data_IF_938783743221
#
_entry.id   IF_938783743221
#
_cell.length_a   1.000
_cell.length_b   1.000
_cell.length_c   1.000
_cell.angle_alpha   90.00
_cell.angle_beta   90.00
_cell.angle_gamma   90.00
#
_symmetry.space_group_name_H-M   'P 1'
#
loop_
_entity.id
_entity.type
_entity.pdbx_description
1 polymer ?
#
# COMPACT_ATOMS: atom_id res chain seq x y z
N UNK A 1 -31.67 -17.32 21.75
CA UNK A 1 -32.07 -18.49 20.79
C UNK A 1 -33.46 -18.21 21.10
N UNK A 2 -34.65 -18.30 20.28
CA UNK A 2 -35.96 -18.59 20.22
C UNK A 2 -36.07 -20.07 19.55
N UNK A 3 -37.67 -20.69 19.89
CA UNK A 3 -38.54 -21.46 19.12
C UNK A 3 -39.82 -21.45 19.21
N UNK A 4 -40.00 -21.94 18.55
CA UNK A 4 -41.98 -22.47 19.45
C UNK A 4 -42.11 -23.50 20.74
N UNK A 5 -42.82 -22.49 21.57
CA UNK A 5 -43.08 -23.18 22.87
C UNK A 5 -43.44 -24.62 22.26
N UNK A 6 -42.96 -25.71 23.38
CA UNK A 6 -43.58 -26.52 23.19
C UNK A 6 -43.34 -27.92 21.93
N UNK A 7 -42.96 -27.11 20.81
CA UNK A 7 -42.55 -28.07 19.63
C UNK A 7 -40.99 -28.57 19.52
N UNK A 8 -41.14 -29.84 18.35
CA UNK A 8 -40.21 -30.41 18.60
C UNK A 8 -38.52 -29.46 18.98
N UNK A 9 -38.61 -28.58 18.17
CA UNK A 9 -37.55 -27.62 17.38
C UNK A 9 -36.87 -27.03 19.39
N UNK A 10 -37.78 -26.58 20.21
CA UNK A 10 -38.29 -26.28 21.71
C UNK A 10 -37.13 -27.06 22.27
N UNK A 11 -37.87 -28.80 22.45
CA UNK A 11 -37.68 -29.86 23.21
C UNK A 11 -36.03 -30.01 22.51
N UNK A 12 -35.97 -30.15 21.28
CA UNK A 12 -33.87 -30.21 21.19
C UNK A 12 -33.20 -29.22 21.89
N UNK A 13 -33.80 -28.24 21.53
CA UNK A 13 -32.91 -26.86 21.85
C UNK A 13 -32.55 -26.81 23.67
N UNK A 14 -33.72 -27.60 24.17
CA UNK A 14 -33.55 -27.82 25.71
C UNK A 14 -32.58 -28.90 26.22
N UNK A 15 -32.38 -29.97 25.30
CA UNK A 15 -31.84 -31.13 25.34
C UNK A 15 -30.41 -30.66 24.71
N UNK A 16 -30.03 -29.81 24.01
CA UNK A 16 -29.05 -29.28 23.71
C UNK A 16 -28.62 -27.96 24.79
N UNK A 17 -29.11 -27.84 26.18
CA UNK A 17 -28.84 -26.54 27.12
C UNK A 17 -28.95 -25.12 26.60
N UNK A 18 -29.72 -25.07 25.19
CA UNK A 18 -30.16 -23.75 24.81
C UNK A 18 -30.49 -22.66 25.92
N UNK A 19 -30.56 -21.45 25.67
CA UNK A 19 -30.99 -20.18 26.81
C UNK A 19 -32.08 -19.77 25.65
N UNK A 20 -33.49 -20.44 26.08
CA UNK A 20 -34.70 -19.52 25.78
C UNK A 20 -35.16 -18.10 27.13
N UNK A 21 -35.81 -17.60 26.37
CA UNK A 21 -36.40 -16.58 27.24
C UNK A 21 -37.43 -17.40 28.02
N UNK A 22 -37.49 -17.52 29.46
CA UNK A 22 -38.49 -18.13 30.18
C UNK A 22 -40.37 -17.30 30.30
N UNK A 23 -39.87 -16.11 30.26
CA UNK A 23 -40.89 -15.10 29.83
C UNK A 23 -42.00 -14.82 28.66
N UNK A 24 -41.19 -15.12 27.75
CA UNK A 24 -41.76 -14.80 26.40
C UNK A 24 -41.94 -16.24 25.95
N UNK A 25 -43.15 -16.88 25.68
CA UNK A 25 -43.82 -18.09 25.03
C UNK A 25 -43.80 -17.78 23.74
N UNK A 26 -43.33 -17.53 22.65
CA UNK A 26 -43.47 -17.35 21.18
C UNK A 26 -44.62 -18.49 20.51
N UNK A 27 -45.43 -18.46 20.35
CA UNK A 27 -46.47 -19.80 19.41
C UNK A 27 -46.62 -19.15 18.21
N UNK A 28 -46.16 -18.76 17.82
CA UNK A 28 -46.61 -17.92 15.82
C UNK A 28 -45.03 -17.86 15.46
N UNK A 29 -44.91 -17.98 14.27
CA UNK A 29 -43.51 -18.17 13.03
C UNK A 29 -43.74 -16.42 12.62
N UNK A 30 -44.57 -15.64 12.41
CA UNK A 30 -44.44 -14.21 12.57
C UNK A 30 -44.10 -13.30 13.91
N UNK A 31 -44.80 -13.42 15.26
CA UNK A 31 -43.80 -12.95 16.09
C UNK A 31 -42.31 -13.58 16.14
N UNK A 32 -41.90 -14.86 16.22
CA UNK A 32 -40.27 -14.70 16.13
C UNK A 32 -39.97 -13.81 14.73
N UNK A 33 -40.54 -14.16 13.66
CA UNK A 33 -39.93 -12.78 12.87
C UNK A 33 -39.45 -11.78 13.49
N UNK A 34 -40.64 -11.29 13.91
CA UNK A 34 -40.53 -9.95 14.38
C UNK A 34 -39.51 -9.74 15.61
N UNK A 35 -39.20 -10.55 15.68
CA UNK A 35 -38.74 -10.75 17.09
C UNK A 35 -36.87 -10.63 16.48
N UNK A 36 -37.33 -11.18 15.16
CA UNK A 36 -35.73 -11.28 14.30
C UNK A 36 -35.21 -10.16 13.59
N UNK A 37 -36.37 -9.69 13.16
CA UNK A 37 -36.24 -8.36 12.35
C UNK A 37 -36.18 -7.16 13.47
N UNK A 38 -36.30 -6.91 14.47
CA UNK A 38 -36.50 -6.13 15.28
C UNK A 38 -34.95 -6.39 16.41
N UNK A 39 -34.04 -7.09 16.23
CA UNK A 39 -32.98 -7.31 16.76
C UNK A 39 -32.97 -7.94 18.20
N UNK A 40 -34.07 -8.35 18.59
CA UNK A 40 -34.16 -8.61 19.86
C UNK A 40 -33.83 -9.85 20.34
N UNK A 41 -34.33 -10.60 19.24
CA UNK A 41 -33.09 -12.25 18.89
C UNK A 41 -32.35 -12.63 18.64
N UNK A 42 -30.81 -13.34 18.91
CA UNK A 42 -29.93 -13.66 17.77
C UNK A 42 -30.13 -14.48 16.93
N UNK A 43 -31.32 -15.27 17.02
CA UNK A 43 -31.55 -16.92 16.37
C UNK A 43 -32.47 -17.30 16.67
N UNK A 44 -33.17 -18.43 15.90
CA UNK A 44 -34.03 -19.06 16.10
C UNK A 44 -33.68 -20.46 15.51
N UNK A 45 -34.16 -21.36 15.84
CA UNK A 45 -34.44 -23.11 15.78
C UNK A 45 -36.25 -23.81 15.32
N UNK A 46 -35.84 -23.75 14.05
CA UNK A 46 -37.12 -24.33 12.84
C UNK A 46 -36.47 -25.42 12.15
N UNK A 47 -37.63 -26.11 12.40
CA UNK A 47 -37.61 -27.25 10.94
C UNK A 47 -37.47 -26.99 9.44
N UNK A 48 -36.42 -27.27 8.47
CA UNK A 48 -35.77 -27.25 7.28
C UNK A 48 -37.02 -26.67 6.34
N UNK A 49 -38.19 -27.96 6.68
CA UNK A 49 -39.92 -28.06 5.53
C UNK A 49 -40.33 -26.83 5.71
N UNK A 50 -40.41 -26.17 7.26
CA UNK A 50 -40.96 -25.45 7.82
C UNK A 50 -40.51 -23.89 6.90
N UNK A 51 -38.88 -23.79 7.04
CA UNK A 51 -38.38 -22.55 5.86
C UNK A 51 -37.87 -22.36 5.02
N UNK A 52 -38.16 -23.79 3.83
CA UNK A 52 -38.62 -24.00 2.56
C UNK A 52 -40.15 -23.48 2.38
N UNK A 53 -41.01 -23.83 3.13
CA UNK A 53 -42.52 -23.64 3.00
C UNK A 53 -42.86 -22.01 3.11
N UNK A 54 -42.03 -21.36 3.86
CA UNK A 54 -42.56 -20.31 4.72
C UNK A 54 -41.09 -18.54 3.58
N UNK A 55 -40.88 -19.83 2.81
CA UNK A 55 -39.81 -18.29 2.22
C UNK A 55 -40.34 -16.77 2.37
N UNK A 56 -41.70 -16.28 2.17
CA UNK A 56 -42.17 -14.50 2.17
C UNK A 56 -41.26 -14.41 3.66
N UNK A 57 -41.52 -15.35 4.81
CA UNK A 57 -40.99 -14.81 6.03
C UNK A 57 -39.07 -14.76 6.47
N UNK A 58 -38.79 -16.29 5.68
CA UNK A 58 -37.26 -16.54 5.90
C UNK A 58 -36.14 -16.20 5.33
N UNK A 59 -36.59 -15.63 3.51
CA UNK A 59 -35.79 -15.58 2.40
C UNK A 59 -35.78 -14.14 2.56
N UNK A 60 -34.47 -13.30 3.70
CA UNK A 60 -34.62 -12.21 3.81
C UNK A 60 -32.84 -12.08 3.68
N UNK A 61 -32.31 -10.89 2.76
CA UNK A 61 -30.90 -10.87 3.31
C UNK A 61 -30.13 -10.68 4.43
N UNK A 62 -30.99 -10.69 5.87
CA UNK A 62 -30.55 -9.87 7.14
C UNK A 62 -30.29 -11.53 7.65
N UNK A 63 -31.27 -12.72 7.05
CA UNK A 63 -31.23 -13.94 7.61
C UNK A 63 -30.62 -14.97 7.04
N UNK A 64 -29.60 -15.98 8.02
CA UNK A 64 -29.11 -16.66 7.49
C UNK A 64 -29.01 -17.94 8.45
N UNK A 65 -29.03 -19.22 7.20
CA UNK A 65 -28.81 -20.33 8.11
C UNK A 65 -27.24 -20.80 8.57
N UNK A 66 -27.27 -20.64 10.10
CA UNK A 66 -26.36 -20.62 10.90
C UNK A 66 -25.43 -22.44 10.85
N UNK A 67 -26.73 -23.19 11.44
CA UNK A 67 -26.43 -24.10 11.64
C UNK A 67 -27.36 -25.12 11.36
N UNK A 68 -27.23 -26.52 10.23
CA UNK A 68 -28.58 -27.49 10.01
C UNK A 68 -28.10 -28.47 11.28
N UNK A 69 -28.92 -28.75 11.75
CA UNK A 69 -28.72 -30.10 12.78
C UNK A 69 -29.68 -31.24 12.16
N UNK A 70 -28.66 -32.65 11.74
CA UNK A 70 -29.50 -33.24 11.65
C UNK A 70 -30.25 -34.54 13.11
N UNK A 71 -31.70 -33.76 12.54
CA UNK A 71 -32.26 -34.04 13.48
C UNK A 71 -33.59 -34.84 12.92
N UNK A 72 -33.75 -36.19 13.29
CA UNK A 72 -34.98 -36.94 12.92
C UNK A 72 -36.05 -36.63 13.23
N UNK A 73 -36.86 -35.79 12.77
CA UNK A 73 -38.26 -35.72 13.10
C UNK A 73 -39.09 -36.25 12.23
N UNK A 74 -40.12 -36.86 13.00
CA UNK A 74 -41.21 -37.16 12.15
C UNK A 74 -42.81 -36.71 12.31
N UNK A 75 -43.10 -36.30 11.42
CA UNK A 75 -44.71 -35.72 11.04
C UNK A 75 -45.44 -37.00 11.11
N UNK A 76 -46.68 -36.15 12.13
CA UNK A 76 -48.10 -37.28 11.94
C UNK A 76 -49.15 -36.47 12.57
N UNK A 77 -50.04 -37.51 12.53
CA UNK A 77 -51.62 -36.84 12.39
C UNK A 77 -51.58 -36.86 14.55
N UNK A 78 -51.95 -36.17 15.06
CA UNK A 78 -52.55 -36.28 16.56
C UNK A 78 -54.02 -36.42 16.47
N UNK A 79 -54.99 -37.33 17.27
CA UNK A 79 -55.86 -37.16 17.31
C UNK A 79 -56.63 -37.39 18.71
N UNK A 80 -57.49 -36.31 19.16
CA UNK A 80 -57.91 -36.42 20.60
C UNK A 80 -58.81 -37.25 20.72
N UNK A 81 -58.85 -37.60 22.36
CA UNK A 81 -59.32 -38.67 22.89
C UNK A 81 -59.42 -40.25 22.00
N UNK A 82 -60.46 -40.72 22.78
CA UNK A 82 -60.03 -42.14 22.61
C UNK A 82 -60.65 -42.83 20.77
N UNK A 83 -59.78 -41.89 20.09
CA UNK A 83 -60.43 -42.27 18.53
C UNK A 83 -59.66 -43.03 17.64
N UNK A 84 -59.51 -43.82 18.36
CA UNK A 84 -59.04 -45.47 17.66
C UNK A 84 -59.15 -46.00 16.09
N UNK A 85 -60.62 -45.84 15.56
CA UNK A 85 -60.59 -46.02 14.44
C UNK A 85 -60.00 -44.90 13.45
N UNK A 86 -60.56 -43.80 14.13
CA UNK A 86 -59.51 -42.56 13.47
C UNK A 86 -58.32 -42.65 12.84
N UNK A 87 -57.56 -42.61 14.02
CA UNK A 87 -56.15 -43.02 13.72
C UNK A 87 -55.88 -44.43 13.00
N UNK A 88 -56.31 -45.50 12.98
CA UNK A 88 -56.45 -46.52 11.85
C UNK A 88 -56.50 -45.42 10.40
N UNK A 89 -57.40 -45.32 10.12
CA UNK A 89 -58.13 -44.71 8.98
C UNK A 89 -57.08 -43.56 8.33
N UNK A 90 -56.37 -42.76 9.03
CA UNK A 90 -54.98 -41.88 8.79
C UNK A 90 -53.87 -42.48 8.52
N UNK A 91 -53.53 -43.96 9.32
CA UNK A 91 -52.78 -44.72 9.17
C UNK A 91 -52.86 -45.29 7.56
N UNK A 92 -53.57 -46.09 7.22
CA UNK A 92 -53.86 -46.83 6.24
C UNK A 92 -54.30 -46.09 5.03
N UNK A 93 -54.57 -44.43 5.14
CA UNK A 93 -54.15 -43.79 4.20
C UNK A 93 -53.27 -43.21 3.64
N UNK A 94 -52.33 -42.75 4.72
CA UNK A 94 -50.79 -42.27 4.35
C UNK A 94 -50.20 -43.39 3.86
N UNK A 95 -50.54 -44.97 4.37
CA UNK A 95 -49.91 -45.69 3.85
C UNK A 95 -49.94 -46.05 2.32
N UNK A 96 -51.43 -45.57 1.99
CA UNK A 96 -51.80 -46.18 0.54
C UNK A 96 -51.21 -44.98 -0.35
N UNK A 97 -51.21 -43.73 -0.13
CA UNK A 97 -50.63 -42.41 -0.46
C UNK A 97 -49.47 -41.81 -0.24
N UNK A 98 -48.64 -42.54 -0.19
CA UNK A 98 -47.22 -41.90 0.69
C UNK A 98 -46.77 -41.45 -0.60
N UNK A 99 -46.72 -41.70 -1.98
CA UNK A 99 -45.88 -40.91 -2.87
C UNK A 99 -46.78 -39.57 -3.18
N UNK A 100 -47.96 -39.71 -3.18
CA UNK A 100 -48.36 -38.33 -3.83
C UNK A 100 -48.65 -37.19 -2.17
N UNK A 101 -48.20 -37.67 -1.24
CA UNK A 101 -48.12 -37.09 -0.01
C UNK A 101 -46.34 -36.64 -0.42
N UNK A 102 -45.60 -37.26 -0.69
CA UNK A 102 -43.49 -37.23 -1.04
C UNK A 102 -44.20 -36.12 -1.81
N UNK A 103 -44.87 -36.03 -3.18
CA UNK A 103 -44.92 -34.97 -4.19
C UNK A 103 -44.95 -33.75 -4.06
N UNK A 104 -46.26 -33.77 -2.86
CA UNK A 104 -46.69 -32.86 -2.45
C UNK A 104 -45.74 -32.15 -1.72
N UNK A 105 -44.89 -33.13 -0.77
CA UNK A 105 -44.35 -31.81 -0.36
C UNK A 105 -42.98 -31.25 -0.78
N UNK A 106 -42.33 -31.86 -1.67
CA UNK A 106 -41.44 -31.99 -2.95
C UNK A 106 -41.96 -30.89 -3.55
N UNK A 107 -43.37 -30.39 -4.15
CA UNK A 107 -43.87 -29.38 -5.03
C UNK A 107 -43.83 -27.73 -3.89
N UNK A 108 -44.16 -28.07 -1.98
CA UNK A 108 -44.39 -26.87 -2.05
C UNK A 108 -42.92 -26.72 -0.75
N UNK A 109 -42.19 -27.18 -0.58
CA UNK A 109 -41.10 -26.75 -0.24
C UNK A 109 -39.41 -26.64 -1.54
N UNK A 110 -39.30 -26.20 -0.98
CA UNK A 110 -38.03 -25.99 -1.60
C UNK A 110 -36.85 -26.15 -0.91
N UNK A 111 -35.95 -27.04 -1.27
CA UNK A 111 -34.37 -27.43 -0.66
C UNK A 111 -33.96 -26.59 -0.17
N UNK A 112 -33.47 -26.23 0.77
CA UNK A 112 -32.64 -25.73 1.62
C UNK A 112 -30.88 -25.59 1.29
N UNK A 113 -30.18 -24.71 0.78
CA UNK A 113 -29.48 -24.78 0.00
C UNK A 113 -28.64 -23.87 1.10
N UNK A 114 -27.57 -25.42 1.49
CA UNK A 114 -26.53 -25.07 2.98
C UNK A 114 -25.70 -24.02 2.40
N UNK A 115 -25.50 -22.69 3.04
CA UNK A 115 -24.38 -21.99 3.00
C UNK A 115 -23.24 -22.23 3.17
N UNK A 116 -22.37 -22.57 1.27
CA UNK A 116 -21.03 -23.43 1.42
C UNK A 116 -20.01 -23.27 2.21
N UNK A 117 -19.67 -22.28 3.18
CA UNK A 117 -18.88 -22.06 3.91
C UNK A 117 -19.30 -21.56 5.00
N UNK A 118 -19.34 -21.64 6.47
CA UNK A 118 -18.89 -21.82 7.69
C UNK A 118 -18.80 -20.26 8.08
N UNK A 119 -19.80 -19.92 9.14
CA UNK A 119 -19.53 -18.10 9.82
C UNK A 119 -18.25 -18.04 9.97
N UNK A 120 -17.61 -18.87 10.03
CA UNK A 120 -16.38 -18.67 11.15
C UNK A 120 -15.22 -18.57 9.85
N UNK A 121 -15.16 -18.96 8.82
CA UNK A 121 -14.63 -19.12 7.84
C UNK A 121 -14.67 -17.85 6.91
N UNK A 122 -16.35 -17.37 6.70
CA UNK A 122 -16.42 -16.10 6.35
C UNK A 122 -16.06 -14.96 6.83
N UNK A 123 -16.14 -14.95 8.11
CA UNK A 123 -15.84 -14.16 8.88
C UNK A 123 -13.91 -13.91 8.97
N UNK A 124 -12.90 -14.68 9.15
CA UNK A 124 -12.05 -14.91 9.29
C UNK A 124 -11.30 -14.37 7.69
N UNK A 125 -12.43 -14.83 6.74
CA UNK A 125 -11.76 -14.94 5.47
C UNK A 125 -11.97 -13.34 5.01
N UNK A 126 -12.89 -12.38 5.71
CA UNK A 126 -12.98 -11.32 5.35
C UNK A 126 -11.96 -10.26 6.12
N UNK A 127 -11.47 -10.83 7.32
CA UNK A 127 -10.22 -10.12 8.06
C UNK A 127 -9.11 -10.20 7.20
N UNK A 128 -8.86 -11.50 6.67
CA UNK A 128 -7.47 -11.70 5.70
C UNK A 128 -7.47 -11.35 4.49
N UNK A 129 -8.51 -11.19 3.85
CA UNK A 129 -8.40 -11.28 2.44
C UNK A 129 -8.32 -10.20 1.73
N UNK A 130 -7.42 -9.75 0.75
CA UNK A 130 -6.85 -8.40 0.24
C UNK A 130 -8.06 -7.41 -0.68
N UNK A 131 -9.26 -8.73 -0.91
CA UNK A 131 -10.00 -7.89 -1.15
C UNK A 131 -11.45 -7.05 -0.48
N UNK A 132 -10.97 -7.12 0.46
CA UNK A 132 -12.25 -7.20 1.99
C UNK A 132 -11.61 -5.22 2.27
N UNK A 133 -12.86 -4.69 2.46
CA UNK A 133 -12.63 -3.29 2.50
C UNK A 133 -12.31 -2.73 3.83
N UNK A 134 -12.27 -3.93 5.19
CA UNK A 134 -11.63 -3.79 6.23
C UNK A 134 -10.46 -4.67 6.60
N UNK A 135 -9.84 -5.00 5.54
CA UNK A 135 -7.98 -5.44 5.62
C UNK A 135 -7.41 -4.31 4.94
N UNK A 136 -7.77 -3.56 4.01
CA UNK A 136 -7.16 -2.15 3.64
C UNK A 136 -7.34 -1.56 4.60
N UNK A 137 -8.50 -1.17 4.87
CA UNK A 137 -8.92 0.24 6.25
C UNK A 137 -7.97 -0.35 7.18
N UNK A 138 -8.07 -1.31 7.77
CA UNK A 138 -6.89 -1.73 8.79
C UNK A 138 -5.57 -1.68 8.86
N UNK A 139 -5.22 -1.86 7.45
CA UNK A 139 -3.85 -2.05 7.00
C UNK A 139 -3.44 -0.59 6.47
N UNK A 140 -3.89 0.18 6.19
CA UNK A 140 -3.80 1.72 6.11
C UNK A 140 -3.07 2.63 7.57
N UNK A 141 -4.64 2.05 8.51
CA UNK A 141 -4.21 2.25 9.90
C UNK A 141 -3.11 1.69 10.36
N UNK A 142 -2.74 0.81 10.36
CA UNK A 142 -1.99 0.01 10.83
C UNK A 142 -0.19 1.08 10.04
N UNK A 143 -0.37 0.97 9.12
CA UNK A 143 0.54 1.87 8.30
C UNK A 143 1.28 3.50 8.37
N UNK A 144 -0.22 4.00 8.51
CA UNK A 144 -0.21 5.32 9.09
C UNK A 144 0.25 5.39 10.44
N UNK A 145 -0.35 4.47 11.47
CA UNK A 145 0.05 5.12 12.95
C UNK A 145 1.62 4.95 12.98
N UNK A 146 2.54 3.46 12.18
CA UNK A 146 3.58 3.08 11.97
C UNK A 146 4.50 4.46 11.52
N UNK A 147 4.21 5.02 10.91
CA UNK A 147 4.96 5.97 9.98
C UNK A 147 5.01 7.57 11.06
N UNK A 148 3.85 7.79 11.89
CA UNK A 148 3.57 9.03 13.10
C UNK A 148 4.64 7.96 14.11
N UNK A 149 4.67 6.90 14.16
CA UNK A 149 5.59 6.81 15.63
C UNK A 149 6.96 6.30 15.28
N UNK A 150 7.46 6.44 14.03
CA UNK A 150 8.81 6.76 13.23
C UNK A 150 9.01 8.64 13.42
N UNK A 151 8.38 9.02 12.83
CA UNK A 151 8.36 10.42 12.82
C UNK A 151 8.53 10.88 14.17
N UNK A 152 7.78 10.88 15.09
CA UNK A 152 7.46 11.07 17.15
C UNK A 152 8.75 10.51 17.22
N UNK A 153 9.54 9.61 16.69
CA UNK A 153 10.94 8.91 17.24
C UNK A 153 11.94 9.79 16.82
N UNK A 154 11.86 9.80 15.52
CA UNK A 154 12.66 10.97 14.94
C UNK A 154 13.06 12.46 15.39
N UNK A 155 11.88 13.21 15.90
CA UNK A 155 11.61 14.07 16.22
C UNK A 155 12.53 14.69 18.04
N UNK A 156 11.68 13.23 18.65
CA UNK A 156 12.28 12.75 20.00
C UNK A 156 13.96 13.06 19.88
N UNK A 157 14.14 12.34 19.32
CA UNK A 157 15.72 11.99 18.63
C UNK A 157 16.70 13.54 18.50
N UNK A 158 16.07 14.49 17.61
CA UNK A 158 16.94 15.55 17.19
C UNK A 158 16.68 16.36 18.42
N UNK A 159 15.46 16.50 19.26
CA UNK A 159 15.35 17.74 20.21
C UNK A 159 16.20 16.92 21.58
N UNK A 160 16.49 15.48 21.99
CA UNK A 160 17.37 15.05 22.86
C UNK A 160 18.76 15.66 22.25
N UNK A 161 19.42 15.61 21.08
CA UNK A 161 20.72 15.54 20.98
C UNK A 161 20.83 17.09 21.02
N UNK A 162 20.09 18.07 20.75
CA UNK A 162 19.87 19.54 20.08
C UNK A 162 20.06 20.18 22.09
N UNK A 163 19.14 19.08 23.02
CA UNK A 163 19.47 19.35 24.17
C UNK A 163 20.44 19.16 25.43
N UNK A 164 20.84 17.40 24.91
CA UNK A 164 22.57 17.55 24.88
C UNK A 164 23.37 18.34 24.60
N UNK A 165 23.49 18.33 23.45
CA UNK A 165 24.33 19.62 23.05
C UNK A 165 24.51 21.02 23.80
N UNK A 166 23.80 21.68 23.69
CA UNK A 166 23.49 22.80 24.56
C UNK A 166 23.68 22.61 25.96
N UNK A 167 23.77 21.84 26.91
CA UNK A 167 24.10 21.48 28.31
C UNK A 167 25.79 21.03 28.15
N UNK A 168 26.22 20.91 26.93
CA UNK A 168 27.67 20.77 27.18
C UNK A 168 28.70 22.04 26.87
N UNK A 169 27.33 23.23 26.43
CA UNK A 169 28.36 24.37 25.69
C UNK A 169 27.64 25.88 26.43
N UNK A 170 28.93 25.78 27.52
CA UNK A 170 29.81 27.15 28.19
C UNK A 170 30.98 27.37 28.02
N UNK A 171 31.63 26.46 27.57
CA UNK A 171 33.47 26.58 27.36
C UNK A 171 33.83 26.98 25.93
N UNK A 172 33.21 25.80 25.54
CA UNK A 172 33.98 25.96 23.49
C UNK A 172 33.47 27.00 23.03
N UNK A 173 32.00 27.72 22.81
CA UNK A 173 32.04 28.88 22.61
C UNK A 173 32.91 30.08 22.35
N UNK A 174 33.33 30.65 23.54
CA UNK A 174 34.50 31.07 23.92
C UNK A 174 35.68 31.39 23.32
N UNK A 175 36.11 29.97 23.09
CA UNK A 175 37.19 29.82 22.40
C UNK A 175 37.17 29.84 20.71
N UNK A 176 35.88 29.62 20.03
CA UNK A 176 35.78 29.63 19.01
C UNK A 176 35.93 30.65 18.55
N UNK A 177 35.24 31.44 19.14
CA UNK A 177 34.96 33.37 19.25
C UNK A 177 35.70 34.20 19.05
N UNK A 178 36.38 33.66 19.81
CA UNK A 178 38.01 34.39 20.24
C UNK A 178 39.22 33.81 19.28
N UNK A 179 39.47 32.55 18.77
CA UNK A 179 40.49 32.27 17.57
C UNK A 179 39.53 32.39 16.67
N UNK A 180 38.14 32.38 15.73
CA UNK A 180 37.61 33.24 14.72
C UNK A 180 38.38 34.49 14.51
N UNK A 181 37.82 35.52 15.60
CA UNK A 181 38.43 37.05 15.70
C UNK A 181 39.79 37.04 15.37
N UNK A 182 41.04 36.40 16.04
CA UNK A 182 41.98 36.72 15.78
C UNK A 182 42.70 35.86 14.35
N UNK A 183 41.80 34.86 13.88
CA UNK A 183 41.62 34.53 12.49
C UNK A 183 41.62 35.21 11.25
N UNK A 184 40.47 36.11 11.24
CA UNK A 184 39.88 37.35 10.34
C UNK A 184 41.17 38.33 10.89
N UNK A 185 41.19 38.78 11.83
CA UNK A 185 42.37 39.82 11.99
C UNK A 185 43.22 39.49 11.09
N UNK A 186 44.29 38.37 11.05
CA UNK A 186 45.28 37.98 10.60
C UNK A 186 45.24 37.76 9.48
N UNK A 187 43.99 37.90 8.34
CA UNK A 187 43.56 37.73 7.20
C UNK A 187 43.90 39.03 6.48
N UNK A 188 42.79 39.66 7.10
CA UNK A 188 42.70 41.23 6.86
C UNK A 188 43.93 42.30 6.61
N UNK A 189 45.13 41.64 7.51
CA UNK A 189 46.39 42.43 7.56
C UNK A 189 46.93 41.84 6.59
N UNK A 190 47.34 40.74 6.56
CA UNK A 190 48.00 39.79 4.98
C UNK A 190 47.24 40.48 3.88
N UNK A 191 45.83 40.86 3.78
CA UNK A 191 45.41 41.43 2.98
C UNK A 191 45.83 42.40 2.54
N UNK A 192 46.21 43.68 3.46
CA UNK A 192 46.29 44.70 2.98
C UNK A 192 48.04 45.30 3.03
N UNK A 193 48.46 44.06 3.29
CA UNK A 193 49.79 44.31 3.37
C UNK A 193 50.23 43.53 1.53
N UNK A 194 50.04 42.71 1.13
CA UNK A 194 49.70 42.37 -0.12
C UNK A 194 49.32 43.43 -0.63
N UNK A 195 48.70 44.21 -0.62
CA UNK A 195 47.68 45.14 -2.01
C UNK A 195 48.48 46.37 -1.79
N UNK A 196 49.08 46.61 -0.65
CA UNK A 196 50.53 47.69 -1.03
C UNK A 196 51.64 47.13 -1.18
N UNK A 197 52.06 45.96 -1.39
CA UNK A 197 53.28 45.87 -1.96
C UNK A 197 52.93 45.71 -3.51
N UNK A 198 51.90 45.13 -4.22
CA UNK A 198 51.17 45.10 -5.18
C UNK A 198 51.13 46.37 -5.81
N UNK A 199 50.84 47.76 -4.79
CA UNK A 199 50.52 49.12 -5.49
C UNK A 199 51.82 49.47 -6.13
N UNK A 200 52.82 49.02 -4.68
CA UNK A 200 54.58 49.51 -4.93
C UNK A 200 55.14 48.92 -6.54
N UNK A 201 55.13 47.82 -6.24
CA UNK A 201 55.42 46.85 -7.47
C UNK A 201 54.97 47.29 -9.27
N UNK A 202 53.53 47.66 -8.81
CA UNK A 202 52.68 48.67 -10.04
C UNK A 202 53.67 49.78 -10.42
N UNK A 203 54.21 50.66 -9.61
CA UNK A 203 54.89 52.04 -9.69
C UNK A 203 56.00 51.68 -9.85
N UNK A 204 56.52 50.62 -9.34
CA UNK A 204 58.16 50.52 -9.89
C UNK A 204 58.76 50.13 -11.35
N UNK A 205 57.36 49.32 -11.45
CA UNK A 205 56.92 48.75 -12.95
C UNK A 205 56.62 50.16 -13.86
N UNK A 206 55.96 50.93 -13.48
CA UNK A 206 55.70 52.32 -14.58
C UNK A 206 57.45 52.74 -14.73
N UNK A 207 57.59 53.15 -13.61
CA UNK A 207 59.20 53.58 -13.41
C UNK A 207 60.27 53.38 -14.66
N UNK A 208 60.39 51.50 -14.15
CA UNK A 208 61.30 51.04 -15.01
C UNK A 208 60.74 50.99 -16.29
N UNK A 209 59.54 50.59 -16.80
CA UNK A 209 59.15 50.84 -18.48
C UNK A 209 59.34 51.95 -18.76
N UNK A 210 59.54 53.11 -18.33
CA UNK A 210 59.48 54.41 -18.53
C UNK A 210 60.94 55.01 -18.81
N UNK A 211 61.86 54.22 -17.97
CA UNK A 211 63.23 54.48 -18.38
C UNK A 211 63.74 53.61 -19.35
N UNK A 212 63.22 52.69 -19.38
CA UNK A 212 63.52 51.58 -20.61
C UNK A 212 63.25 52.08 -21.91
N UNK A 213 62.16 52.51 -21.61
CA UNK A 213 61.44 53.35 -23.25
C UNK A 213 62.27 54.56 -23.32
N UNK A 214 62.76 55.38 -22.66
CA UNK A 214 63.97 56.52 -22.69
C UNK A 214 65.10 55.94 -23.21
N UNK A 215 65.76 54.62 -22.37
CA UNK A 215 67.14 54.49 -23.11
C UNK A 215 66.84 53.65 -24.31
N UNK A 216 65.73 52.71 -24.63
CA UNK A 216 65.35 52.55 -26.42
C UNK A 216 65.41 54.12 -26.97
N UNK A 217 64.63 55.08 -26.83
CA UNK A 217 64.74 56.41 -27.54
C UNK A 217 65.94 56.62 -27.59
N UNK A 218 67.00 56.73 -26.48
CA UNK A 218 68.34 57.47 -26.55
C UNK A 218 68.83 57.12 -27.82
N UNK A 219 68.99 55.06 -27.05
CA UNK A 219 70.20 54.27 -28.05
C UNK A 219 69.26 54.19 -29.45
N UNK A 220 68.12 54.47 -29.97
CA UNK A 220 67.80 55.20 -31.26
C UNK A 220 68.23 55.99 -31.75
N UNK A 221 68.34 57.45 -30.63
CA UNK A 221 69.17 58.78 -31.54
C UNK A 221 70.47 58.62 -31.24
N UNK A 222 71.11 58.02 -30.74
CA UNK A 222 72.91 57.49 -31.11
C UNK A 222 72.90 56.64 -32.23
N UNK A 223 72.30 55.89 -32.84
CA UNK A 223 71.70 55.30 -33.66
C UNK A 223 71.16 56.06 -35.15
N UNK A 224 70.71 57.28 -35.33
CA UNK A 224 70.72 58.16 -35.73
C UNK A 224 71.81 59.53 -36.46
N UNK A 225 72.74 59.57 -35.14
CA UNK A 225 73.47 60.48 -35.33
C UNK A 225 75.10 59.91 -35.43
N UNK A 226 74.51 58.58 -36.08
CA UNK A 226 75.88 57.78 -36.13
C UNK A 226 75.78 57.47 -38.30
N UNK A 227 74.42 58.33 -38.63
CA UNK A 227 74.18 57.89 -40.26
C UNK A 227 73.93 59.60 -40.99
N UNK A 228 74.73 60.06 -40.84
CA UNK A 228 74.38 60.47 -42.68
C UNK A 228 75.83 61.41 -42.72
N UNK A 229 76.36 61.93 -43.46
CA UNK A 229 75.43 61.37 -44.85
C UNK A 229 76.07 60.89 -45.84
N UNK A 230 75.58 60.34 -46.73
CA UNK A 230 75.55 60.64 -48.48
C UNK A 230 74.36 59.72 -49.31
N UNK A 231 73.47 60.44 -49.66
CA UNK A 231 72.87 61.06 -50.82
C UNK A 231 72.33 59.54 -51.38
N UNK A 232 70.46 60.17 -51.29
CA UNK A 232 69.62 60.82 -52.61
C UNK A 232 69.61 59.95 -53.64
N UNK A 233 68.18 58.99 -54.00
CA UNK A 233 67.28 59.75 -54.93
C UNK A 233 66.43 58.58 -55.51
N UNK A 234 64.87 58.83 -55.48
CA UNK A 234 63.94 58.50 -56.11
C UNK A 234 63.92 57.11 -56.52
N UNK A 235 62.71 56.43 -56.75
CA UNK A 235 61.17 57.18 -56.67
C UNK A 235 60.46 56.05 -56.23
N UNK A 236 59.16 55.96 -56.17
CA UNK A 236 57.60 55.14 -56.40
C UNK A 236 57.36 53.70 -55.81
N UNK A 237 56.75 53.57 -55.30
CA UNK A 237 55.32 53.74 -55.16
C UNK A 237 54.33 52.22 -55.08
N UNK A 238 53.53 52.57 -53.92
CA UNK A 238 52.24 51.49 -53.58
C UNK A 238 52.47 51.11 -52.21
N UNK A 239 50.65 50.96 -52.01
CA UNK A 239 49.96 50.71 -50.72
C UNK A 239 50.45 49.84 -49.82
N UNK A 240 49.54 49.68 -48.60
CA UNK A 240 49.06 48.99 -47.92
C UNK A 240 50.42 48.10 -46.57
N UNK A 241 49.74 48.40 -45.62
CA UNK A 241 48.83 47.75 -44.86
C UNK A 241 49.29 48.35 -43.37
N UNK A 242 48.80 47.96 -42.26
CA UNK A 242 47.44 48.21 -41.77
C UNK A 242 47.10 48.37 -40.61
N UNK A 243 45.74 49.02 -39.96
CA UNK A 243 45.17 49.81 -39.01
C UNK A 243 45.01 48.97 -38.37
N UNK A 244 44.87 48.75 -36.54
CA UNK A 244 43.96 48.17 -35.76
C UNK A 244 43.93 46.77 -35.54
N UNK A 245 43.80 46.44 -33.83
CA UNK A 245 43.32 45.79 -33.21
C UNK A 245 42.33 44.29 -33.24
N UNK A 246 42.23 44.03 -31.71
CA UNK A 246 41.71 43.10 -31.53
C UNK A 246 41.35 41.57 -31.82
N UNK A 247 41.92 40.84 -31.04
CA UNK A 247 40.70 39.68 -30.56
C UNK A 247 40.75 38.58 -30.64
N UNK A 248 40.97 37.57 -29.53
CA UNK A 248 40.30 36.42 -28.97
C UNK A 248 40.57 35.31 -29.77
N UNK A 249 41.02 34.03 -28.95
CA UNK A 249 40.83 32.71 -28.90
C UNK A 249 41.20 31.41 -29.74
N UNK A 250 42.08 30.53 -29.10
CA UNK A 250 41.67 29.29 -29.35
C UNK A 250 41.87 28.47 -28.37
N UNK A 251 40.68 27.36 -27.80
CA UNK A 251 41.11 26.27 -27.16
C UNK A 251 41.41 25.07 -27.56
N UNK A 252 41.26 23.75 -27.11
CA UNK A 252 40.80 22.89 -27.77
C UNK A 252 40.20 21.76 -27.54
N UNK A 253 38.93 21.06 -28.18
CA UNK A 253 37.94 20.16 -28.08
C UNK A 253 38.60 18.88 -28.20
N UNK A 254 38.11 17.74 -27.55
CA UNK A 254 37.95 16.63 -27.49
C UNK A 254 38.90 15.35 -28.36
N UNK A 255 39.08 14.40 -27.53
CA UNK A 255 39.17 12.85 -28.39
C UNK A 255 38.21 11.60 -27.40
N UNK A 256 37.40 11.57 -28.09
CA UNK A 256 36.95 9.90 -27.50
C UNK A 256 37.72 8.97 -27.71
N UNK A 257 38.15 8.14 -26.95
CA UNK A 257 37.74 6.38 -27.93
C UNK A 257 37.71 5.60 -26.69
N UNK A 258 36.55 4.72 -26.82
CA UNK A 258 36.67 3.55 -26.29
C UNK A 258 37.13 1.98 -26.47
N UNK A 259 37.27 1.13 -25.68
CA UNK A 259 37.11 -0.37 -26.46
C UNK A 259 36.93 -0.85 -25.46
N UNK A 260 36.18 -1.80 -24.64
CA UNK A 260 36.33 -3.58 -24.52
C UNK A 260 36.31 -4.00 -23.76
N UNK A 261 35.57 -4.82 -22.65
CA UNK A 261 34.71 -6.31 -23.45
C UNK A 261 33.94 -6.92 -22.17
N UNK A 262 32.44 -6.97 -23.13
CA UNK A 262 32.28 -8.63 -22.16
C UNK A 262 32.13 -8.69 -20.96
N UNK A 263 30.74 -9.31 -20.64
CA UNK A 263 29.61 -9.86 -21.04
C UNK A 263 28.11 -10.06 -20.38
N UNK A 264 27.01 -10.38 -20.30
CA UNK A 264 25.88 -11.42 -20.37
C UNK A 264 25.31 -10.58 -19.18
N UNK A 265 23.58 -11.35 -18.99
CA UNK A 265 22.65 -11.56 -20.23
C UNK A 265 21.23 -10.89 -20.30
N UNK A 266 20.58 -11.25 -20.89
CA UNK A 266 19.23 -11.04 -21.75
C UNK A 266 17.67 -11.19 -20.87
N UNK A 267 16.99 -10.25 -21.20
CA UNK A 267 15.56 -10.72 -21.09
C UNK A 267 14.69 -11.53 -20.09
N UNK A 268 13.27 -11.51 -20.17
CA UNK A 268 12.26 -10.28 -20.63
C UNK A 268 10.93 -11.45 -19.79
N UNK A 269 10.35 -10.67 -19.67
CA UNK A 269 9.04 -10.71 -19.38
C UNK A 269 7.94 -11.80 -20.07
N UNK A 270 7.14 -12.74 -19.43
CA UNK A 270 5.63 -12.60 -20.01
C UNK A 270 4.86 -12.25 -19.86
N UNK A 271 3.80 -12.07 -20.56
CA UNK A 271 2.42 -12.21 -20.34
C UNK A 271 1.99 -13.32 -20.40
N UNK A 272 0.26 -14.33 -19.39
CA UNK A 272 0.11 -14.96 -20.20
C UNK A 272 -1.63 -14.81 -20.40
N UNK A 273 -1.70 -15.09 -21.59
CA UNK A 273 -3.39 -15.73 -22.20
C UNK A 273 -2.92 -17.28 -22.29
N UNK A 274 -4.17 -18.03 -22.06
CA UNK A 274 -4.89 -19.14 -22.97
C UNK A 274 -3.54 -20.70 -22.56
N UNK A 275 -3.76 -21.56 -21.71
CA UNK A 275 -3.79 -23.24 -21.93
C UNK A 275 -4.77 -23.97 -20.86
N UNK A 276 -5.69 -24.97 -22.01
CA UNK A 276 -6.81 -25.93 -21.14
C UNK A 276 -7.31 -26.51 -20.55
N UNK A 277 -8.68 -26.17 -20.72
CA UNK A 277 -9.41 -27.04 -19.61
C UNK A 277 -9.28 -28.56 -20.58
N UNK A 278 -9.79 -29.14 -19.40
CA UNK A 278 -10.64 -30.79 -19.50
C UNK A 278 -9.36 -31.76 -20.00
N UNK A 279 -9.30 -32.49 -18.82
CA UNK A 279 -8.97 -34.04 -18.52
C UNK A 279 -10.10 -34.19 -17.26
N UNK A 280 -10.97 -35.59 -17.79
CA UNK A 280 -12.19 -35.81 -16.92
C UNK A 280 -11.69 -36.88 -15.62
N UNK A 281 -11.68 -36.29 -14.18
CA UNK A 281 -11.53 -37.15 -13.04
C UNK A 281 -12.37 -38.39 -13.79
N UNK A 282 -12.30 -39.89 -13.53
CA UNK A 282 -13.11 -41.06 -13.76
C UNK A 282 -13.39 -41.00 -12.26
N UNK A 283 -14.67 -41.01 -11.96
CA UNK A 283 -14.86 -41.88 -10.32
C UNK A 283 -15.04 -43.09 -10.00
N UNK A 284 -14.09 -43.33 -9.12
CA UNK A 284 -13.94 -45.14 -9.06
C UNK A 284 -14.76 -45.27 -8.14
N UNK A 285 -15.89 -46.32 -8.78
CA UNK A 285 -17.18 -46.79 -7.67
C UNK A 285 -16.51 -48.25 -7.22
N UNK A 286 -16.29 -47.88 -5.57
CA UNK A 286 -16.33 -49.04 -4.88
C UNK A 286 -17.96 -49.68 -4.32
N UNK A 287 -18.08 -50.52 -5.25
CA UNK A 287 -18.64 -51.67 -4.22
C UNK A 287 -18.13 -52.18 -2.85
N UNK A 288 -19.26 -52.18 -2.03
CA UNK A 288 -18.97 -53.52 -0.97
C UNK A 288 -20.49 -54.14 -1.06
N UNK A 289 -20.57 -55.28 -1.82
CA UNK A 289 -21.19 -56.08 -1.28
C UNK A 289 -20.78 -56.63 0.39
N UNK A 290 -22.16 -57.44 1.04
CA UNK A 290 -21.63 -58.33 2.18
C UNK A 290 -20.98 -58.05 3.51
N UNK A 291 -21.71 -57.78 4.70
CA UNK A 291 -21.97 -58.64 5.60
C UNK A 291 -23.35 -58.98 6.56
N UNK A 292 -24.28 -59.99 7.12
CA UNK A 292 -24.86 -59.78 7.90
C UNK A 292 -25.94 -59.48 7.49
#
# INVERSE_FOLDING_TARGET
ISAIYGSAEYNLGLRKNARFDKEKKHRNFEEIYELLSSNQISGVLIDGYVVGSRKNLFEKTFLRIYRVYDYSSVYGVVTGGNSTKLGKCFRDYIQQNIALIFQHVAENVEAIQESPEPLEVERSTGVFDSSSQLFRQNLMILLGALGVCILLGVVWEIIYRVKKRLKIQPQDNRQVNLLSTEITQMVTDLKSQVFKLALELKEKHKRQRRCHLTAKKNSRKYQYEQLEPSTKNSAKDSCEDEDLSSGIVAGPRMFQKAVGEQESLREQSPDPCLIENLAPFHVKGEKRESEA
#
